data_IF_695785234193
#
_entry.id   IF_695785234193
#
_cell.length_a   1.000
_cell.length_b   1.000
_cell.length_c   1.000
_cell.angle_alpha   90.00
_cell.angle_beta   90.00
_cell.angle_gamma   90.00
#
_symmetry.space_group_name_H-M   'P 1'
#
loop_
_entity.id
_entity.type
_entity.pdbx_description
1 polymer ?
#
# COMPACT_ATOMS: atom_id res chain seq x y z
N UNK A 1 -19.04 17.44 3.04
CA UNK A 1 -19.41 19.01 2.61
C UNK A 1 -19.27 19.99 3.71
N UNK A 2 -19.66 19.88 4.73
CA UNK A 2 -19.37 20.96 5.87
C UNK A 2 -17.74 20.79 6.43
N UNK A 3 -17.65 19.26 6.60
CA UNK A 3 -16.05 18.82 6.94
C UNK A 3 -15.07 19.23 6.25
N UNK A 4 -15.55 18.88 5.05
CA UNK A 4 -14.53 19.14 4.08
C UNK A 4 -14.43 20.70 3.25
N UNK A 5 -15.10 21.47 3.98
CA UNK A 5 -14.87 23.06 3.67
C UNK A 5 -14.59 23.31 4.95
N UNK A 6 -14.54 22.99 6.14
CA UNK A 6 -13.89 23.34 7.80
C UNK A 6 -12.16 22.82 7.36
N UNK A 7 -12.17 21.76 6.78
CA UNK A 7 -10.71 21.41 6.17
C UNK A 7 -9.97 22.13 5.77
N UNK A 8 -10.47 22.35 4.29
CA UNK A 8 -9.60 23.84 3.37
C UNK A 8 -9.85 25.05 4.30
N UNK A 9 -10.73 25.55 5.10
CA UNK A 9 -10.25 26.71 5.80
C UNK A 9 -9.18 26.66 6.86
N UNK A 10 -8.91 25.45 7.19
CA UNK A 10 -7.49 25.04 8.22
C UNK A 10 -6.38 24.58 7.18
N UNK A 11 -6.45 24.75 5.93
CA UNK A 11 -5.25 24.74 5.31
C UNK A 11 -4.29 26.61 5.62
N UNK A 12 -3.15 25.78 5.93
CA UNK A 12 -1.95 27.01 6.11
C UNK A 12 -1.03 27.50 4.78
N UNK A 13 -1.55 26.80 3.59
CA UNK A 13 -0.90 27.46 2.50
C UNK A 13 -1.57 28.76 2.19
N UNK A 14 -1.12 29.31 1.38
CA UNK A 14 -2.04 30.41 0.43
C UNK A 14 -2.83 30.24 -0.95
N UNK A 15 -4.01 29.95 -1.04
CA UNK A 15 -4.79 29.12 -1.71
C UNK A 15 -4.48 30.72 -3.02
N UNK A 16 -4.34 29.84 -4.03
CA UNK A 16 -4.73 30.41 -5.47
C UNK A 16 -5.99 30.45 -5.56
N UNK A 17 -6.18 31.95 -5.99
CA UNK A 17 -7.48 32.49 -6.30
C UNK A 17 -8.75 31.52 -7.32
N UNK A 18 -9.52 30.90 -7.24
CA UNK A 18 -10.00 30.21 -8.32
C UNK A 18 -9.30 28.63 -7.99
N UNK A 19 -8.65 28.24 -7.15
CA UNK A 19 -9.13 26.53 -7.01
C UNK A 19 -9.58 26.25 -5.73
N UNK A 20 -10.36 25.12 -6.08
CA UNK A 20 -11.12 24.68 -4.55
C UNK A 20 -10.51 23.12 -4.70
N UNK A 21 -11.00 22.57 -3.37
CA UNK A 21 -11.00 20.75 -3.59
C UNK A 21 -11.28 19.85 -4.60
N UNK A 22 -12.15 20.28 -4.89
CA UNK A 22 -12.95 20.03 -5.94
C UNK A 22 -12.36 20.05 -7.33
N UNK A 23 -11.08 20.67 -7.89
CA UNK A 23 -10.29 21.35 -8.92
C UNK A 23 -8.89 20.97 -8.93
N UNK A 24 -8.42 20.17 -7.84
CA UNK A 24 -6.89 20.08 -7.71
C UNK A 24 -6.51 19.07 -8.22
N UNK A 25 -5.84 18.83 -9.47
CA UNK A 25 -5.16 17.81 -9.61
C UNK A 25 -4.88 16.57 -8.70
N UNK A 26 -5.18 15.34 -8.37
CA UNK A 26 -4.63 14.50 -7.36
C UNK A 26 -4.77 13.26 -7.31
N UNK A 27 -4.54 12.47 -6.70
CA UNK A 27 -4.79 10.84 -6.68
C UNK A 27 -6.23 10.35 -7.49
N UNK A 28 -5.89 9.39 -8.48
CA UNK A 28 -7.55 9.04 -9.07
C UNK A 28 -7.53 7.23 -8.62
N UNK A 29 -8.78 7.26 -8.89
CA UNK A 29 -9.10 5.96 -9.17
C UNK A 29 -8.52 5.30 -10.35
N UNK A 30 -8.27 4.20 -10.34
CA UNK A 30 -7.58 3.19 -11.25
C UNK A 30 -8.68 3.17 -12.26
N UNK A 31 -10.35 2.81 -12.10
CA UNK A 31 -11.32 2.97 -13.08
C UNK A 31 -11.37 3.81 -13.61
N UNK A 32 -11.43 4.86 -13.42
CA UNK A 32 -11.52 6.52 -14.05
C UNK A 32 -10.79 7.05 -14.90
N UNK A 33 -9.47 6.58 -14.83
CA UNK A 33 -8.13 6.38 -15.23
C UNK A 33 -8.49 6.43 -17.75
N UNK A 34 -8.16 7.27 -17.85
CA UNK A 34 -7.61 6.63 -19.17
C UNK A 34 -6.57 5.98 -19.80
N UNK A 35 -7.05 4.94 -20.69
CA UNK A 35 -6.17 3.66 -21.61
C UNK A 35 -4.80 4.68 -21.44
N UNK A 36 -4.13 5.63 -21.96
CA UNK A 36 -3.03 6.30 -21.78
C UNK A 36 -2.36 6.49 -20.47
N UNK A 37 -2.99 7.13 -19.60
CA UNK A 37 -2.89 7.60 -18.28
C UNK A 37 -2.19 6.30 -17.59
N UNK A 38 -3.41 5.24 -17.32
CA UNK A 38 -3.01 3.47 -17.22
C UNK A 38 -0.98 3.14 -17.74
N UNK A 39 -1.42 3.37 -19.19
CA UNK A 39 -0.16 3.20 -20.11
C UNK A 39 1.08 3.99 -19.47
N UNK A 40 0.54 5.30 -19.00
CA UNK A 40 1.89 6.32 -18.45
C UNK A 40 2.53 5.78 -17.15
N UNK A 41 1.57 5.19 -16.92
CA UNK A 41 1.83 4.64 -14.91
C UNK A 41 2.52 3.72 -14.82
N UNK A 42 2.02 2.54 -15.63
CA UNK A 42 2.81 1.10 -16.22
C UNK A 42 4.04 1.42 -16.57
N UNK A 43 4.33 1.93 -17.65
CA UNK A 43 5.64 2.47 -18.03
C UNK A 43 6.84 2.92 -17.00
N UNK A 44 6.38 4.05 -16.01
CA UNK A 44 6.97 4.14 -15.24
C UNK A 44 7.24 3.26 -14.19
N UNK A 45 6.33 2.31 -13.77
CA UNK A 45 7.08 1.41 -13.09
C UNK A 45 7.59 0.02 -13.66
N UNK A 46 7.72 -0.18 -15.08
CA UNK A 46 8.58 -0.77 -15.51
C UNK A 46 9.92 -0.31 -15.44
N UNK A 47 9.98 1.11 -15.87
CA UNK A 47 11.35 1.94 -15.38
C UNK A 47 12.18 1.89 -14.13
N UNK A 48 11.19 1.20 -12.97
CA UNK A 48 11.65 1.34 -11.92
C UNK A 48 12.32 -0.11 -12.06
N UNK A 49 11.65 -1.06 -12.27
CA UNK A 49 11.73 -2.03 -12.91
C UNK A 49 13.07 -2.68 -13.88
N UNK A 50 13.57 -1.63 -14.18
CA UNK A 50 14.95 -1.54 -15.18
C UNK A 50 15.55 -0.56 -14.70
N UNK A 51 15.80 0.06 -14.10
CA UNK A 51 16.50 1.01 -13.52
C UNK A 51 17.52 0.67 -11.97
N UNK A 52 18.90 0.41 -12.00
CA UNK A 52 19.78 0.13 -11.35
C UNK A 52 19.35 0.24 -9.78
N UNK A 53 19.77 -0.61 -9.01
CA UNK A 53 19.31 -0.38 -7.43
C UNK A 53 20.16 0.53 -7.05
N UNK A 54 20.25 1.67 -6.58
CA UNK A 54 21.21 2.44 -5.29
C UNK A 54 21.18 1.96 -3.69
N UNK A 55 20.70 1.42 -3.42
CA UNK A 55 20.87 0.64 -1.97
C UNK A 55 22.67 0.43 -2.16
N UNK A 56 23.36 0.31 -1.21
CA UNK A 56 24.58 -0.21 -0.95
C UNK A 56 24.65 -1.37 -1.41
N UNK A 57 25.37 -2.41 -2.33
CA UNK A 57 25.26 -3.77 -2.17
C UNK A 57 25.75 -4.88 -0.92
N UNK A 58 26.61 -4.14 0.09
CA UNK A 58 26.48 -4.95 0.95
C UNK A 58 25.70 -4.88 2.29
N UNK A 59 24.31 -3.92 2.02
CA UNK A 59 23.59 -3.83 3.00
C UNK A 59 22.48 -4.62 2.26
N UNK A 60 21.98 -4.45 1.31
CA UNK A 60 21.24 -5.19 0.31
C UNK A 60 21.74 -6.04 -0.71
N UNK A 61 22.75 -7.49 -0.78
CA UNK A 61 22.94 -7.82 -1.90
C UNK A 61 22.07 -8.30 -2.71
N UNK A 62 20.74 -8.44 -2.27
CA UNK A 62 19.51 -8.92 -3.60
C UNK A 62 19.35 -7.96 -4.51
N UNK A 63 19.04 -6.85 -3.95
CA UNK A 63 18.72 -5.48 -5.03
C UNK A 63 19.74 -5.75 -6.29
N UNK A 64 18.68 -4.97 -7.38
CA UNK A 64 19.17 -5.29 -9.01
C UNK A 64 18.67 -4.04 -9.18
N UNK A 65 17.25 -3.97 -8.57
CA UNK A 65 16.37 -2.84 -9.66
C UNK A 65 16.37 -1.43 -8.94
N UNK A 66 15.89 0.07 -8.94
CA UNK A 66 15.33 0.87 -8.16
C UNK A 66 14.53 0.15 -7.45
N UNK A 67 13.63 -0.77 -8.20
CA UNK A 67 11.98 -1.04 -7.66
C UNK A 67 12.13 -2.12 -6.35
N UNK A 68 13.57 -2.85 -6.42
CA UNK A 68 14.02 -3.73 -4.88
C UNK A 68 14.27 -2.78 -3.87
N UNK A 69 14.67 -1.65 -3.89
CA UNK A 69 15.16 -0.93 -2.55
C UNK A 69 13.68 -0.34 -1.94
N UNK A 70 12.44 -0.27 -2.79
CA UNK A 70 11.80 -0.34 -2.19
C UNK A 70 11.56 -1.42 -1.07
N UNK A 71 10.95 -2.51 -2.05
CA UNK A 71 10.92 -4.04 -1.29
C UNK A 71 12.37 -3.88 0.09
N UNK A 72 13.49 -4.05 -0.46
CA UNK A 72 13.97 -3.76 1.12
C UNK A 72 13.93 -3.16 2.15
N UNK A 73 13.38 -1.82 1.79
CA UNK A 73 13.22 -0.68 2.75
C UNK A 73 11.97 -0.86 3.55
N UNK A 74 10.83 -1.84 2.93
CA UNK A 74 9.72 -2.39 3.54
C UNK A 74 10.34 -3.49 4.54
N UNK A 75 11.10 -4.67 4.08
CA UNK A 75 11.17 -5.91 4.71
C UNK A 75 11.93 -5.27 5.91
N UNK A 76 13.18 -4.75 5.74
CA UNK A 76 13.91 -3.80 6.98
C UNK A 76 13.04 -3.42 7.95
N UNK A 77 12.04 -2.75 7.71
CA UNK A 77 11.67 -1.77 8.62
C UNK A 77 9.61 -2.48 9.21
N UNK A 78 9.44 -3.41 8.52
CA UNK A 78 8.16 -4.43 8.57
C UNK A 78 7.96 -4.38 10.47
N UNK A 79 8.62 -4.91 11.02
CA UNK A 79 8.63 -4.95 12.82
C UNK A 79 8.28 -3.38 12.80
N UNK A 80 8.67 -2.42 12.64
CA UNK A 80 8.64 -1.18 13.31
C UNK A 80 7.54 -0.50 12.54
N UNK A 81 6.82 -0.70 11.22
CA UNK A 81 6.00 0.20 10.50
C UNK A 81 4.38 -0.69 10.74
N UNK A 82 4.17 -2.06 11.51
CA UNK A 82 2.83 -2.31 11.29
C UNK A 82 2.62 -2.84 12.95
N UNK A 83 1.13 -2.51 13.19
CA UNK A 83 1.14 -2.49 14.57
C UNK A 83 2.11 -1.87 15.54
N UNK A 84 2.24 -0.43 14.49
CA UNK A 84 2.64 0.81 15.52
C UNK A 84 2.07 1.86 15.18
N UNK A 85 2.22 3.01 16.28
CA UNK A 85 1.56 4.16 16.11
C UNK A 85 2.44 5.08 15.28
N UNK A 86 3.06 4.63 13.96
CA UNK A 86 3.95 5.22 12.91
C UNK A 86 3.02 4.43 11.78
N UNK A 87 2.35 3.69 11.96
CA UNK A 87 1.62 2.54 10.65
C UNK A 87 1.52 3.63 9.28
N UNK A 88 0.20 4.17 9.82
CA UNK A 88 -0.39 5.22 8.75
C UNK A 88 0.78 6.30 7.73
N UNK A 89 1.41 7.09 9.05
CA UNK A 89 2.17 8.27 8.63
C UNK A 89 3.80 7.44 7.98
N UNK A 90 3.94 6.15 8.33
CA UNK A 90 4.98 5.83 7.92
C UNK A 90 4.56 5.62 6.22
N UNK A 91 3.08 4.52 5.93
CA UNK A 91 3.13 3.91 4.54
C UNK A 91 2.78 5.31 3.80
N UNK A 92 1.88 6.29 4.31
CA UNK A 92 1.94 7.53 3.38
C UNK A 92 2.93 8.24 3.28
N UNK A 93 3.93 8.28 3.91
CA UNK A 93 5.35 8.84 3.03
C UNK A 93 6.08 7.97 1.87
N UNK A 94 5.90 6.52 2.15
CA UNK A 94 6.93 5.02 1.79
C UNK A 94 6.48 5.54 0.00
N UNK A 95 4.42 5.68 0.26
CA UNK A 95 3.72 6.08 -1.16
C UNK A 95 4.56 7.69 -1.58
N UNK A 96 4.49 8.25 -0.99
CA UNK A 96 4.92 9.62 -1.62
C UNK A 96 6.03 9.51 -2.23
N UNK A 97 7.23 8.54 -1.21
CA UNK A 97 9.15 8.73 -2.11
C UNK A 97 8.88 7.61 -3.06
N UNK A 98 7.74 6.84 -3.75
CA UNK A 98 7.61 5.82 -4.49
C UNK A 98 7.02 6.86 -5.53
N UNK A 99 6.02 7.85 -5.44
CA UNK A 99 5.47 8.48 -6.31
C UNK A 99 6.76 9.83 -7.03
N UNK A 100 7.18 9.64 -6.24
CA UNK A 100 8.25 11.28 -6.16
C UNK A 100 9.59 10.59 -7.42
N UNK A 101 9.97 8.72 -6.48
CA UNK A 101 10.69 8.60 -7.49
C UNK A 101 10.27 7.83 -9.04
N UNK A 102 9.30 7.48 -9.30
CA UNK A 102 8.33 7.67 -10.76
C UNK A 102 8.48 8.94 -10.95
N UNK A 103 8.63 9.86 -10.67
CA UNK A 103 8.11 11.21 -11.69
C UNK A 103 9.57 11.88 -11.80
N UNK A 104 10.31 11.96 -11.03
CA UNK A 104 11.88 12.52 -10.75
C UNK A 104 12.86 11.44 -11.42
N UNK A 105 12.50 9.73 -11.87
CA UNK A 105 13.59 8.91 -12.21
C UNK A 105 12.86 8.71 -13.62
N UNK A 106 11.93 8.55 -13.36
CA UNK A 106 11.20 7.68 -14.71
C UNK A 106 10.01 8.53 -15.51
N UNK A 107 10.09 9.78 -15.07
CA UNK A 107 9.41 10.90 -16.05
C UNK A 107 7.80 10.79 -15.67
N UNK A 108 7.64 10.01 -14.57
CA UNK A 108 5.80 10.21 -14.81
C UNK A 108 5.58 11.42 -14.56
N UNK A 109 4.34 12.43 -15.08
CA UNK A 109 4.11 13.27 -14.83
C UNK A 109 2.55 12.96 -14.35
N UNK A 110 2.04 12.20 -13.82
CA UNK A 110 0.58 11.80 -13.13
C UNK A 110 1.12 11.99 -11.81
N UNK A 111 -0.26 11.33 -11.16
CA UNK A 111 0.20 11.18 -9.35
C UNK A 111 -0.20 10.25 -9.15
N UNK A 112 -0.01 9.45 -8.17
CA UNK A 112 0.22 8.39 -7.76
C UNK A 112 -1.53 7.40 -7.44
N UNK A 113 -2.14 6.83 -8.74
CA UNK A 113 -3.19 5.84 -8.62
C UNK A 113 -3.61 5.41 -7.27
N UNK A 114 -5.11 5.34 -7.32
CA UNK A 114 -5.69 3.93 -6.53
C UNK A 114 -6.14 3.03 -6.68
N UNK A 115 -6.03 1.94 -5.88
CA UNK A 115 -7.34 0.55 -6.22
C UNK A 115 -8.67 0.95 -5.40
N UNK A 116 -9.57 1.03 -5.92
CA UNK A 116 -10.81 1.09 -5.28
C UNK A 116 -11.32 -0.52 -5.16
N UNK A 117 -11.59 -0.66 -3.69
CA UNK A 117 -11.80 -2.18 -3.61
C UNK A 117 -13.39 -2.50 -3.75
N UNK A 118 -14.05 -1.63 -3.85
CA UNK A 118 -15.80 -1.85 -3.33
C UNK A 118 -16.18 -2.30 -4.83
N UNK A 119 -15.99 -1.78 -5.98
CA UNK A 119 -16.49 -1.80 -7.40
C UNK A 119 -16.17 -3.60 -7.89
N UNK A 120 -15.14 -4.53 -7.93
CA UNK A 120 -15.22 -5.90 -8.43
C UNK A 120 -14.54 -6.33 -7.49
N UNK A 121 -14.82 -6.42 -5.59
CA UNK A 121 -14.43 -7.32 -4.62
C UNK A 121 -15.18 -8.80 -4.75
N UNK A 122 -16.18 -8.69 -5.74
CA UNK A 122 -16.76 -10.66 -6.17
C UNK A 122 -16.26 -11.21 -7.29
N UNK A 123 -15.60 -10.35 -7.90
CA UNK A 123 -14.35 -10.39 -9.63
C UNK A 123 -13.55 -10.05 -9.31
N UNK A 124 -12.27 -10.00 -9.11
CA UNK A 124 -11.25 -9.26 -8.69
C UNK A 124 -10.88 -9.23 -10.19
N UNK A 125 -11.02 -10.51 -11.28
CA UNK A 125 -10.28 -10.95 -12.87
C UNK A 125 -11.39 -10.14 -13.48
N UNK A 126 -12.52 -9.46 -13.06
CA UNK A 126 -13.07 -8.30 -14.32
C UNK A 126 -12.37 -6.94 -13.73
N UNK A 127 -11.56 -6.63 -12.57
CA UNK A 127 -11.08 -5.44 -12.34
C UNK A 127 -9.78 -4.91 -13.52
N UNK A 128 -10.41 -3.95 -13.60
CA UNK A 128 -8.83 -3.02 -14.62
C UNK A 128 -8.00 -2.98 -14.25
N UNK A 129 -7.47 -3.42 -13.21
CA UNK A 129 -6.15 -3.92 -12.35
C UNK A 129 -5.71 -5.07 -12.42
N UNK A 130 -6.36 -5.99 -12.55
CA UNK A 130 -5.97 -7.41 -12.63
C UNK A 130 -6.77 -7.88 -14.03
N UNK A 131 -7.10 -7.34 -14.93
CA UNK A 131 -7.83 -8.06 -15.55
C UNK A 131 -6.97 -8.45 -16.99
N UNK A 132 -5.76 -8.78 -16.94
CA UNK A 132 -4.42 -8.99 -17.94
C UNK A 132 -4.36 -8.11 -18.68
N UNK A 133 -5.16 -7.17 -19.00
CA UNK A 133 -4.87 -5.91 -20.61
C UNK A 133 -3.49 -5.39 -20.71
N UNK A 134 -3.21 -4.46 -21.37
CA UNK A 134 -2.16 -4.02 -21.56
C UNK A 134 -2.61 -2.77 -21.05
N UNK A 135 -3.11 -2.48 -20.41
CA UNK A 135 -3.47 -2.02 -19.24
C UNK A 135 -3.96 -1.98 -17.86
N UNK A 136 -3.31 -3.17 -17.82
CA UNK A 136 -3.58 -3.51 -16.17
C UNK A 136 -2.45 -3.25 -15.72
N UNK A 137 -2.11 -3.88 -14.22
CA UNK A 137 -1.08 -4.45 -13.60
C UNK A 137 -0.61 -5.63 -13.68
N UNK A 138 -1.20 -6.29 -14.29
CA UNK A 138 -0.91 -7.74 -14.71
C UNK A 138 -2.61 -9.25 -14.11
N UNK A 139 -2.44 -9.41 -14.92
CA UNK A 139 -3.75 -10.53 -14.58
C UNK A 139 -3.55 -11.12 -13.44
N UNK A 140 -3.80 -12.33 -12.97
CA UNK A 140 -3.48 -13.59 -11.76
C UNK A 140 -2.48 -14.51 -12.37
N UNK A 141 -2.34 -15.18 -11.39
CA UNK A 141 -1.36 -16.38 -11.58
C UNK A 141 -1.28 -17.31 -12.65
N UNK A 142 -0.86 -18.56 -12.99
CA UNK A 142 -0.86 -19.30 -13.49
C UNK A 142 -1.34 -20.42 -13.05
N UNK A 143 -2.68 -21.19 -13.32
CA UNK A 143 -3.08 -22.29 -11.77
C UNK A 143 -2.05 -22.91 -11.60
N UNK A 144 -1.67 -23.30 -10.36
CA UNK A 144 -1.10 -24.54 -9.26
C UNK A 144 -2.38 -24.68 -8.27
N UNK A 145 -2.28 -25.92 -8.31
CA UNK A 145 -2.87 -26.64 -7.05
C UNK A 145 -1.99 -26.25 -5.87
N UNK A 146 -2.89 -25.84 -4.70
CA UNK A 146 -2.49 -25.55 -3.68
C UNK A 146 -3.58 -25.65 -2.32
N UNK A 147 -2.80 -25.76 -0.97
CA UNK A 147 -4.23 -25.59 0.24
C UNK A 147 -4.54 -24.20 0.88
N UNK A 148 -4.70 -23.30 -0.36
CA UNK A 148 -4.70 -21.90 0.10
C UNK A 148 -3.91 -21.17 1.04
N UNK A 149 -4.10 -20.35 2.08
CA UNK A 149 -2.94 -19.37 2.78
C UNK A 149 -3.54 -19.08 3.83
N UNK A 150 -2.42 -18.68 5.03
CA UNK A 150 -2.89 -18.33 6.25
C UNK A 150 -2.59 -16.85 6.67
N UNK A 151 -3.92 -15.97 6.60
CA UNK A 151 -3.63 -14.49 6.64
C UNK A 151 -3.39 -14.07 8.10
N UNK A 152 -2.69 -13.42 8.72
CA UNK A 152 -3.20 -12.50 10.31
C UNK A 152 -2.52 -14.01 11.25
N UNK A 153 -1.98 -14.93 10.57
CA UNK A 153 -1.06 -16.15 11.18
C UNK A 153 -2.16 -17.35 11.66
N UNK A 154 -3.47 -17.39 11.00
CA UNK A 154 -4.77 -17.79 12.23
C UNK A 154 -5.92 -18.58 10.67
N UNK A 155 -5.72 -16.84 10.32
CA UNK A 155 -7.38 -16.92 9.13
C UNK A 155 -6.97 -17.83 8.31
N UNK A 156 -7.46 -18.85 7.76
CA UNK A 156 -7.73 -19.59 6.57
C UNK A 156 -8.02 -18.74 5.50
N UNK A 157 -7.66 -18.90 3.97
CA UNK A 157 -8.04 -18.59 3.25
C UNK A 157 -8.46 -18.97 1.97
N UNK A 158 -8.93 -19.65 1.21
CA UNK A 158 -9.30 -20.80 -0.30
C UNK A 158 -8.27 -20.46 -1.06
N UNK A 159 -7.48 -21.24 -1.56
CA UNK A 159 -6.88 -21.15 -3.14
C UNK A 159 -7.66 -20.35 -3.92
N UNK A 160 -7.55 -19.25 -4.92
CA UNK A 160 -8.01 -18.80 -6.20
C UNK A 160 -7.61 -19.50 -7.25
N UNK A 161 -7.89 -19.20 -8.50
CA UNK A 161 -7.95 -19.68 -9.44
C UNK A 161 -6.04 -19.50 -9.92
N UNK A 162 -4.88 -19.27 -9.50
CA UNK A 162 -3.91 -18.43 -9.61
C UNK A 162 -3.04 -19.46 -8.95
N UNK A 163 -1.85 -19.01 -8.30
CA UNK A 163 -0.78 -19.91 -7.35
C UNK A 163 0.24 -19.68 -8.04
N UNK A 164 0.65 -19.55 -9.34
CA UNK A 164 1.58 -19.77 -10.28
C UNK A 164 1.94 -18.03 -10.66
N UNK A 165 3.15 -18.04 -11.88
CA UNK A 165 3.86 -16.99 -12.12
C UNK A 165 2.60 -15.85 -12.81
N UNK A 166 2.88 -14.71 -12.91
CA UNK A 166 1.87 -13.82 -13.50
C UNK A 166 1.35 -14.30 -14.94
N UNK A 167 0.60 -14.37 -15.41
CA UNK A 167 0.20 -15.24 -17.22
C UNK A 167 -0.09 -14.19 -17.79
N UNK A 168 -0.61 -12.88 -17.51
CA UNK A 168 -0.88 -11.67 -18.81
C UNK A 168 -0.67 -10.54 -18.50
N UNK A 169 -0.55 -9.61 -19.33
CA UNK A 169 -0.62 -8.05 -18.91
C UNK A 169 1.10 -7.63 -18.92
N UNK A 170 1.36 -6.10 -18.34
CA UNK A 170 2.42 -5.60 -18.81
C UNK A 170 3.70 -6.25 -17.74
N UNK A 171 3.27 -7.07 -16.61
CA UNK A 171 4.29 -7.22 -16.22
C UNK A 171 4.59 -8.85 -15.29
N UNK A 172 4.25 -9.83 -16.87
CA UNK A 172 3.96 -10.75 -17.13
C UNK A 172 5.28 -11.07 -17.43
N UNK A 173 6.17 -12.19 -16.99
CA UNK A 173 7.16 -12.59 -16.87
C UNK A 173 8.12 -11.67 -16.01
N UNK A 174 7.72 -11.14 -15.08
CA UNK A 174 8.30 -10.07 -13.96
C UNK A 174 8.82 -10.93 -12.94
N UNK A 175 10.10 -10.73 -12.80
CA UNK A 175 11.21 -11.02 -12.09
C UNK A 175 11.66 -10.72 -10.96
N UNK A 176 11.19 -11.13 -9.67
CA UNK A 176 10.86 -10.85 -8.18
C UNK A 176 12.45 -10.83 -8.20
N UNK A 177 13.25 -10.31 -7.20
CA UNK A 177 14.85 -10.61 -6.58
C UNK A 177 15.06 -10.53 -4.83
N UNK A 178 14.01 -10.04 -4.21
CA UNK A 178 14.39 -10.10 -2.54
C UNK A 178 13.01 -11.08 -2.22
N UNK A 179 13.03 -11.42 -1.05
CA UNK A 179 11.74 -12.12 -0.35
C UNK A 179 11.39 -13.41 -0.97
N UNK A 180 10.62 -14.39 -0.74
CA UNK A 180 9.35 -14.07 0.55
C UNK A 180 9.96 -14.17 1.54
N UNK A 181 9.61 -13.68 2.24
CA UNK A 181 10.66 -13.62 4.23
C UNK A 181 9.11 -14.75 4.74
N UNK A 182 8.29 -14.32 5.06
CA UNK A 182 7.30 -14.71 5.48
C UNK A 182 6.14 -15.55 4.43
N UNK A 183 6.19 -16.11 3.79
CA UNK A 183 5.62 -16.53 2.71
C UNK A 183 3.97 -16.97 3.58
N UNK A 184 3.18 -17.17 3.05
CA UNK A 184 1.59 -17.29 3.49
C UNK A 184 0.63 -18.44 2.31
N UNK A 185 0.88 -18.28 1.29
CA UNK A 185 0.73 -19.08 0.29
C UNK A 185 0.88 -20.76 0.50
N UNK A 186 0.48 -21.89 0.26
CA UNK A 186 0.95 -23.16 0.54
C UNK A 186 1.69 -23.58 -0.46
N UNK A 187 2.70 -24.28 -0.43
CA UNK A 187 3.90 -24.10 -1.31
C UNK A 187 4.96 -23.32 -2.34
N UNK A 188 4.91 -21.98 -1.35
CA UNK A 188 5.72 -20.89 -1.46
C UNK A 188 7.05 -21.25 -0.90
N UNK A 189 8.11 -20.99 -1.09
CA UNK A 189 9.18 -21.29 -0.59
C UNK A 189 10.07 -19.73 -0.14
N UNK A 190 10.23 -19.75 1.36
CA UNK A 190 10.86 -18.68 2.14
C UNK A 190 12.72 -18.67 1.39
N UNK A 191 12.84 -17.45 1.31
CA UNK A 191 14.17 -16.94 1.00
C UNK A 191 15.13 -17.59 1.75
N UNK A 192 16.29 -17.42 1.48
CA UNK A 192 17.11 -17.81 2.78
C UNK A 192 18.10 -16.34 3.05
N UNK A 193 17.65 -15.54 2.66
CA UNK A 193 18.25 -14.58 3.63
C UNK A 193 17.43 -13.55 3.27
N UNK A 194 17.09 -12.70 4.26
CA UNK A 194 16.32 -11.77 4.31
C UNK A 194 16.41 -10.49 3.27
N UNK A 195 17.39 -9.76 2.93
CA UNK A 195 17.40 -9.27 1.93
C UNK A 195 18.87 -10.29 0.83
N UNK A 196 19.21 -11.19 0.93
CA UNK A 196 20.19 -12.04 -0.67
C UNK A 196 19.09 -12.03 -1.58
N UNK A 197 20.27 -12.66 -2.56
CA UNK A 197 19.26 -12.47 -3.95
C UNK A 197 19.09 -13.90 -4.06
N UNK A 198 17.48 -13.73 -4.42
CA UNK A 198 16.03 -14.80 -4.72
C UNK A 198 15.30 -14.79 -5.63
N UNK A 199 16.02 -14.72 -7.36
CA UNK A 199 15.40 -14.71 -8.22
C UNK A 199 14.30 -15.21 -8.66
N UNK A 200 12.89 -14.98 -8.79
CA UNK A 200 11.98 -15.62 -9.11
C UNK A 200 10.75 -14.86 -9.85
N UNK A 201 9.68 -15.68 -10.25
CA UNK A 201 8.85 -15.15 -11.13
C UNK A 201 7.94 -14.23 -10.43
N UNK A 202 7.22 -13.26 -10.44
CA UNK A 202 5.95 -12.91 -9.74
C UNK A 202 4.84 -13.27 -9.41
N UNK A 203 4.05 -14.01 -8.43
CA UNK A 203 3.04 -14.84 -8.13
C UNK A 203 1.57 -14.09 -7.63
N UNK A 204 0.94 -14.36 -8.35
CA UNK A 204 -0.53 -14.12 -7.59
C UNK A 204 -1.40 -15.42 -7.82
N UNK A 205 -2.30 -15.06 -6.53
CA UNK A 205 -3.45 -16.05 -6.59
C UNK A 205 -4.66 -15.38 -6.27
N UNK A 206 -5.09 -15.20 -6.80
CA UNK A 206 -6.48 -14.15 -7.21
C UNK A 206 -7.50 -14.63 -6.03
N UNK A 207 -8.23 -14.03 -4.93
CA UNK A 207 -9.21 -14.83 -4.23
C UNK A 207 -10.35 -13.68 -4.03
N UNK A 208 -11.49 -14.26 -4.36
CA UNK A 208 -12.29 -13.07 -3.86
C UNK A 208 -12.92 -13.16 -2.16
N UNK A 209 -12.70 -14.13 -1.87
CA UNK A 209 -12.96 -14.45 -0.15
C UNK A 209 -12.53 -13.61 0.62
N UNK A 210 -11.43 -13.04 0.48
CA UNK A 210 -10.73 -11.84 1.33
C UNK A 210 -11.25 -10.62 0.43
N UNK A 211 -11.85 -10.34 -0.47
CA UNK A 211 -12.14 -9.06 -0.85
C UNK A 211 -13.71 -9.15 -0.66
N UNK A 212 -14.81 -10.04 -0.69
CA UNK A 212 -15.69 -10.09 -1.05
C UNK A 212 -16.50 -9.81 0.86
N UNK A 213 -15.09 -10.50 2.06
CA UNK A 213 -15.65 -10.62 3.13
C UNK A 213 -15.51 -9.61 3.58
N UNK A 214 -14.16 -8.62 3.87
CA UNK A 214 -13.39 -7.81 4.28
C UNK A 214 -13.05 -6.40 3.88
N UNK A 215 -13.08 -5.97 2.14
CA UNK A 215 -13.26 -5.00 1.26
C UNK A 215 -14.16 -4.51 0.93
N UNK A 216 -15.47 -4.40 2.06
CA UNK A 216 -16.95 -4.02 1.88
C UNK A 216 -16.66 -2.20 2.62
N UNK A 217 -18.09 -1.57 1.77
CA UNK A 217 -18.27 -0.26 2.33
C UNK A 217 -18.50 -0.56 3.70
N UNK A 218 -19.21 -1.38 4.25
CA UNK A 218 -19.25 -1.15 5.90
C UNK A 218 -18.40 -1.19 6.69
N UNK A 219 -17.11 -2.06 6.49
CA UNK A 219 -16.06 -2.12 6.80
C UNK A 219 -15.28 -0.15 6.88
N UNK A 220 -15.13 0.00 5.75
CA UNK A 220 -14.86 1.79 5.39
C UNK A 220 -15.77 2.30 6.27
N UNK A 221 -17.17 2.57 6.25
CA UNK A 221 -18.32 3.37 7.70
C UNK A 221 -17.66 3.14 8.30
N UNK A 222 -17.57 1.78 9.15
CA UNK A 222 -16.69 1.58 10.42
C UNK A 222 -15.92 1.94 10.76
N UNK A 223 -14.77 2.37 9.91
CA UNK A 223 -13.50 3.02 10.28
C UNK A 223 -13.72 4.48 9.95
N UNK A 224 -14.31 4.65 8.95
CA UNK A 224 -14.61 6.41 8.92
C UNK A 224 -15.38 6.88 10.16
N UNK A 225 -16.65 6.67 10.28
CA UNK A 225 -17.44 7.28 10.64
C UNK A 225 -18.35 6.14 11.82
N UNK A 226 -17.98 4.88 12.22
CA UNK A 226 -18.31 4.01 12.95
C UNK A 226 -18.16 3.70 14.52
N UNK A 227 -17.75 2.70 15.06
CA UNK A 227 -17.31 2.01 16.68
C UNK A 227 -16.20 2.57 16.44
N UNK A 228 -15.54 1.93 15.20
CA UNK A 228 -13.75 2.28 14.91
C UNK A 228 -13.35 3.29 14.59
N UNK A 229 -13.81 4.77 14.63
CA UNK A 229 -13.26 5.80 14.06
C UNK A 229 -12.86 6.62 15.29
N UNK A 230 -13.94 6.44 16.33
CA UNK A 230 -13.17 6.86 17.41
C UNK A 230 -11.94 7.68 18.02
N UNK A 231 -11.18 7.30 17.76
CA UNK A 231 -9.93 7.57 18.00
C UNK A 231 -8.75 7.15 16.60
N UNK A 232 -7.45 7.64 16.45
CA UNK A 232 -6.52 7.19 15.55
C UNK A 232 -6.07 5.28 15.88
N UNK A 233 -5.92 5.51 17.24
CA UNK A 233 -5.82 4.00 17.64
C UNK A 233 -7.07 2.99 17.47
N UNK A 234 -8.53 3.35 17.36
CA UNK A 234 -9.25 2.15 17.09
C UNK A 234 -9.26 1.88 15.76
N UNK A 235 -9.04 2.99 15.02
CA UNK A 235 -9.17 3.19 13.04
C UNK A 235 -7.98 2.33 12.88
N UNK A 236 -6.90 2.19 13.02
CA UNK A 236 -5.97 1.60 12.67
C UNK A 236 -5.99 0.09 12.96
N UNK A 237 -5.97 -0.33 14.35
CA UNK A 237 -6.40 -1.19 14.61
C UNK A 237 -7.59 -2.39 13.72
N UNK A 238 -8.67 -1.43 13.64
CA UNK A 238 -9.57 -2.11 12.72
C UNK A 238 -9.29 -1.87 11.00
N UNK A 239 -8.22 -1.05 10.84
CA UNK A 239 -7.93 -0.74 9.43
C UNK A 239 -7.12 -2.12 9.15
N UNK A 240 -6.05 -2.69 9.85
CA UNK A 240 -5.02 -3.26 9.77
C UNK A 240 -5.34 -4.90 9.98
N UNK A 241 -6.85 -4.67 10.46
CA UNK A 241 -7.18 -6.61 11.61
C UNK A 241 -7.25 -6.73 12.47
N UNK A 242 -8.43 -7.14 13.16
CA UNK A 242 -8.40 -8.17 14.45
C UNK A 242 -8.29 -9.78 14.42
N UNK A 243 -6.91 -9.31 14.08
CA UNK A 243 -6.75 -11.42 14.06
C UNK A 243 -7.12 -12.19 14.74
N UNK A 244 -6.91 -12.08 15.76
CA UNK A 244 -7.63 -12.98 17.04
C UNK A 244 -8.84 -13.13 16.94
N UNK A 245 -9.55 -12.32 16.03
CA UNK A 245 -11.17 -12.50 15.92
C UNK A 245 -11.53 -13.09 14.48
N UNK A 246 -10.49 -13.83 13.69
CA UNK A 246 -10.99 -13.69 12.73
C UNK A 246 -11.17 -13.07 11.47
N UNK A 247 -10.50 -11.44 11.25
CA UNK A 247 -10.93 -10.34 11.10
C UNK A 247 -9.64 -9.58 10.49
N UNK A 248 -9.82 -9.65 9.12
CA UNK A 248 -8.34 -9.26 8.38
C UNK A 248 -8.36 -7.82 8.21
N UNK A 249 -9.58 -7.08 8.28
CA UNK A 249 -9.19 -5.59 8.24
C UNK A 249 -9.15 -5.36 6.38
N UNK A 250 -9.39 -3.98 6.17
CA UNK A 250 -9.16 -3.35 4.92
C UNK A 250 -7.72 -3.64 4.17
N UNK A 251 -6.99 -3.42 5.36
CA UNK A 251 -5.49 -3.51 4.64
C UNK A 251 -4.80 -4.96 4.61
N UNK A 252 -4.87 -5.71 5.58
CA UNK A 252 -4.22 -7.25 5.24
C UNK A 252 -5.65 -7.73 4.21
N UNK A 253 -7.04 -7.87 4.57
CA UNK A 253 -7.60 -8.46 2.95
C UNK A 253 -7.31 -7.68 1.66
N UNK A 254 -6.86 -6.50 1.44
CA UNK A 254 -6.31 -5.67 0.10
C UNK A 254 -4.98 -6.84 -0.44
N UNK A 255 -4.04 -7.06 0.30
CA UNK A 255 -2.97 -8.19 0.62
C UNK A 255 -3.40 -9.39 -0.09
N UNK A 256 -3.81 -9.90 1.37
CA UNK A 256 -4.38 -11.67 0.90
C UNK A 256 -5.59 -11.92 -0.41
N UNK A 257 -6.29 -10.47 -0.87
CA UNK A 257 -6.90 -10.45 -2.16
C UNK A 257 -5.98 -10.84 -3.33
N UNK A 258 -4.82 -10.08 -3.30
CA UNK A 258 -3.75 -10.28 -4.58
C UNK A 258 -3.43 -11.87 -3.79
N UNK A 259 -2.64 -12.42 -2.85
CA UNK A 259 -2.13 -13.37 -2.55
C UNK A 259 -1.02 -13.23 -2.78
N UNK A 260 -0.42 -14.61 -3.12
CA UNK A 260 0.88 -14.76 -3.56
C UNK A 260 2.18 -14.28 -3.19
N UNK A 261 2.78 -13.54 -4.12
CA UNK A 261 4.07 -12.61 -3.24
C UNK A 261 3.17 -11.60 -2.85
N UNK A 262 2.37 -10.47 -2.78
CA UNK A 262 1.60 -10.20 -2.13
C UNK A 262 1.16 -10.19 -0.82
N UNK A 263 0.69 -11.59 -0.62
CA UNK A 263 0.52 -12.34 0.71
C UNK A 263 1.69 -12.25 2.03
N UNK A 264 2.78 -12.17 1.25
CA UNK A 264 4.19 -12.22 2.14
C UNK A 264 4.25 -10.95 2.87
N UNK A 265 4.02 -11.04 4.45
CA UNK A 265 4.60 -9.84 5.16
C UNK A 265 5.43 -8.53 5.38
N UNK A 266 6.62 -9.15 4.97
CA UNK A 266 7.38 -8.63 4.72
C UNK A 266 7.78 -7.79 3.49
N UNK A 267 7.59 -8.22 2.25
CA UNK A 267 7.93 -8.05 1.01
C UNK A 267 6.99 -8.34 0.17
N UNK A 268 5.76 -8.19 0.85
CA UNK A 268 4.13 -7.11 -0.35
C UNK A 268 4.82 -6.38 -1.26
N UNK A 269 5.26 -5.65 -0.71
CA UNK A 269 5.58 -4.84 -2.10
C UNK A 269 6.41 -5.23 -3.14
N UNK A 270 6.74 -6.32 -3.45
CA UNK A 270 7.11 -7.22 -4.66
C UNK A 270 6.07 -6.96 -5.61
N UNK A 271 4.87 -7.29 -4.96
CA UNK A 271 3.91 -6.96 -5.99
C UNK A 271 3.33 -5.48 -6.41
N UNK A 272 3.81 -4.65 -7.73
CA UNK A 272 3.13 -3.68 -7.77
C UNK A 272 1.78 -2.76 -7.57
N UNK A 273 1.06 -3.71 -7.19
CA UNK A 273 0.00 -3.40 -6.69
C UNK A 273 -0.44 -3.08 -5.02
N UNK A 274 0.82 -3.01 -4.50
CA UNK A 274 1.19 -2.41 -3.45
C UNK A 274 1.18 -1.35 -3.24
N UNK A 275 1.17 -0.67 -3.70
CA UNK A 275 1.49 1.31 -4.10
C UNK A 275 -0.21 1.61 -4.35
N UNK A 276 -0.80 0.86 -4.95
CA UNK A 276 -2.53 1.14 -5.57
C UNK A 276 -3.12 1.16 -4.33
N UNK A 277 -2.68 -0.06 -3.43
CA UNK A 277 -3.51 -0.30 -2.00
C UNK A 277 -3.53 0.55 -1.22
N UNK A 278 -1.98 0.91 -0.96
CA UNK A 278 -1.84 1.98 -0.17
C UNK A 278 -1.77 3.26 -0.11
N UNK A 279 -2.11 3.52 -1.19
CA UNK A 279 -2.98 5.08 -1.67
C UNK A 279 -4.68 4.48 -1.36
N UNK A 280 -5.08 3.85 -1.50
CA UNK A 280 -6.82 3.87 -1.01
C UNK A 280 -6.91 3.41 0.49
N UNK A 281 -5.64 2.71 1.13
CA UNK A 281 -5.58 3.04 2.39
C UNK A 281 -5.20 4.08 2.89
N UNK A 282 -4.46 4.89 2.35
CA UNK A 282 -4.21 6.76 2.70
C UNK A 282 -5.23 7.11 2.60
N UNK A 283 -5.98 7.33 1.40
CA UNK A 283 -7.23 8.06 1.12
C UNK A 283 -8.27 7.62 2.44
N UNK A 284 -8.73 6.73 2.91
CA UNK A 284 -9.73 5.84 3.65
C UNK A 284 -9.18 6.94 5.28
N UNK A 285 -7.72 6.99 5.08
CA UNK A 285 -7.13 7.59 6.58
C UNK A 285 -7.12 9.16 6.46
N UNK A 286 -7.38 9.95 5.09
CA UNK A 286 -7.41 11.19 4.61
C UNK A 286 -9.24 11.48 5.46
N UNK A 287 -10.09 10.26 4.54
CA UNK A 287 -11.65 10.42 4.95
C UNK A 287 -11.56 10.53 6.50
N UNK A 288 -11.19 9.66 7.28
CA UNK A 288 -11.07 9.73 8.66
C UNK A 288 -10.53 10.94 9.33
N UNK A 289 -9.77 11.46 8.76
CA UNK A 289 -9.11 12.68 9.47
C UNK A 289 -9.94 13.92 8.89
N UNK A 290 -10.65 13.87 7.90
CA UNK A 290 -11.06 14.65 7.48
C UNK A 290 -12.83 15.12 8.31
N UNK A 291 -13.23 13.74 8.37
CA UNK A 291 -14.32 13.35 9.66
C UNK A 291 -14.05 13.73 11.29
N UNK A 292 -12.67 13.71 11.74
CA UNK A 292 -12.37 13.92 12.95
C UNK A 292 -11.17 14.77 13.19
N UNK A 293 -11.50 16.08 12.87
CA UNK A 293 -10.77 17.47 12.93
C UNK A 293 -10.02 17.13 13.99
N UNK A 294 -10.85 16.55 15.31
CA UNK A 294 -10.02 17.04 16.94
C UNK A 294 -8.92 15.81 16.90
N UNK A 295 -9.02 14.87 15.87
CA UNK A 295 -8.37 13.66 16.48
C UNK A 295 -7.04 13.56 14.81
N UNK A 296 -7.15 14.53 14.30
CA UNK A 296 -6.92 14.34 12.81
C UNK A 296 -5.17 13.94 12.93
N UNK A 297 -4.25 15.06 14.12
CA UNK A 297 -2.84 15.47 13.95
C UNK A 297 -2.45 14.66 15.40
N UNK A 298 -3.55 13.55 15.90
CA UNK A 298 -2.54 12.62 17.19
C UNK A 298 -2.02 11.46 16.49
N UNK A 299 -1.53 10.47 17.48
CA UNK A 299 -0.97 9.49 17.41
C UNK A 299 -1.47 8.55 18.52
N UNK A 300 -1.39 6.97 18.21
CA UNK A 300 -1.53 5.84 18.93
C UNK A 300 -0.93 4.78 18.91
N UNK A 301 -0.01 4.24 19.57
CA UNK A 301 0.50 3.11 19.78
C UNK A 301 1.98 3.09 20.32
N UNK A 302 2.17 2.18 20.07
CA UNK A 302 4.04 1.60 20.06
C UNK A 302 5.06 1.74 19.13
N UNK A 303 6.41 1.73 19.49
CA UNK A 303 7.04 1.85 18.39
C UNK A 303 7.34 0.55 17.85
N UNK A 304 6.85 -0.39 18.82
CA UNK A 304 7.24 -1.98 18.47
C UNK A 304 5.25 -2.40 18.58
N UNK A 305 6.23 -3.38 17.11
CA UNK A 305 4.94 -3.84 16.94
C UNK A 305 4.16 -4.71 18.32
N UNK A 306 2.49 -4.68 18.48
CA UNK A 306 1.99 -5.26 19.90
C UNK A 306 2.79 -5.13 20.75
N UNK A 307 3.42 -4.43 20.95
CA UNK A 307 4.54 -4.10 22.50
C UNK A 307 3.77 -3.54 22.94
N UNK A 308 2.65 -3.30 24.39
CA UNK A 308 2.15 -2.56 24.82
C UNK A 308 3.03 -1.76 25.85
N UNK A 309 4.27 -2.10 26.14
CA UNK A 309 5.08 -1.55 26.90
C UNK A 309 6.11 -0.88 26.17
N UNK A 310 6.22 -1.25 25.17
CA UNK A 310 7.37 -0.52 24.60
C UNK A 310 7.22 0.98 24.62
N UNK A 311 8.27 1.97 24.09
CA UNK A 311 7.95 3.37 24.33
C UNK A 311 6.59 3.68 23.04
N UNK A 312 5.72 4.83 23.63
CA UNK A 312 4.89 5.05 22.74
C UNK A 312 5.71 6.31 21.53
N UNK A 313 4.71 6.10 20.51
CA UNK A 313 5.11 6.98 19.17
C UNK A 313 4.37 8.16 19.81
N UNK A 314 5.15 8.88 19.33
CA UNK A 314 5.03 10.57 19.09
C UNK A 314 5.26 11.28 18.42
N UNK A 315 4.49 12.57 18.06
CA UNK A 315 4.55 13.23 16.43
C UNK A 315 6.02 13.48 16.53
N UNK A 316 7.46 13.75 17.29
CA UNK A 316 8.05 14.29 17.08
C UNK A 316 9.32 13.34 16.70
N UNK A 317 8.89 11.53 16.61
CA UNK A 317 9.54 10.57 16.18
C UNK A 317 9.63 10.40 14.88
N UNK A 318 10.80 10.38 14.38
CA UNK A 318 11.39 10.49 13.33
C UNK A 318 11.12 9.08 12.45
N UNK A 319 10.95 9.51 11.28
CA UNK A 319 10.41 8.48 9.95
C UNK A 319 11.46 8.31 9.11
N UNK A 320 12.82 7.32 8.81
CA UNK A 320 13.61 7.30 8.02
C UNK A 320 13.33 6.45 7.49
N UNK A 321 14.15 6.55 5.99
CA UNK A 321 13.93 5.82 4.79
C UNK A 321 15.33 5.37 4.05
N UNK A 322 15.30 4.58 5.01
CA UNK A 322 16.79 3.98 4.86
C UNK A 322 17.51 3.92 3.87
N UNK A 323 16.85 3.04 2.58
CA UNK A 323 17.53 2.77 1.06
C UNK A 323 16.57 3.65 -0.03
N UNK A 324 15.93 4.48 0.35
CA UNK A 324 15.25 5.27 -0.91
C UNK A 324 15.97 6.45 -0.89
N UNK A 325 17.16 7.18 -0.49
CA UNK A 325 17.69 8.55 -0.40
C UNK A 325 16.91 9.64 -0.50
N UNK A 326 15.65 9.62 0.43
CA UNK A 326 14.35 10.56 0.71
C UNK A 326 15.11 10.97 2.18
N UNK A 327 14.32 12.75 3.06
CA UNK A 327 15.25 12.89 3.85
C UNK A 327 14.58 12.55 4.90
N UNK A 328 14.75 12.83 6.05
CA UNK A 328 14.21 12.12 7.22
C UNK A 328 13.11 13.45 7.70
N UNK A 329 12.19 13.23 8.12
CA UNK A 329 11.00 13.24 8.53
C UNK A 329 10.04 13.49 9.48
N UNK A 330 9.42 13.93 10.36
CA UNK A 330 8.48 13.39 11.78
C UNK A 330 7.47 13.09 11.23
N UNK A 331 7.01 12.57 12.12
CA UNK A 331 5.63 11.99 12.43
C UNK A 331 4.58 13.11 11.88
N UNK A 332 4.61 14.28 12.81
CA UNK A 332 4.41 15.94 12.53
C UNK A 332 4.25 16.25 11.30
N UNK A 333 5.24 16.19 10.56
CA UNK A 333 5.47 16.30 9.08
C UNK A 333 4.25 15.79 8.54
N UNK A 334 4.15 14.73 8.52
CA UNK A 334 3.21 13.85 7.70
C UNK A 334 2.08 13.69 7.90
N UNK A 335 1.37 14.03 9.29
CA UNK A 335 0.44 14.25 9.52
C UNK A 335 -0.58 15.57 8.85
N UNK A 336 0.82 16.77 8.72
CA UNK A 336 0.07 18.23 8.19
C UNK A 336 0.47 17.88 6.70
N UNK A 337 1.23 16.57 5.88
CA UNK A 337 1.05 16.67 4.52
C UNK A 337 -0.50 16.20 4.26
N UNK A 338 -1.42 15.63 4.85
CA UNK A 338 -2.98 15.88 4.74
C UNK A 338 -3.07 17.48 3.36
N UNK A 339 -2.48 18.45 3.84
CA UNK A 339 -3.15 19.72 2.90
C UNK A 339 -2.30 19.75 1.31
N UNK A 340 -1.38 18.62 0.70
CA UNK A 340 -0.71 18.67 -0.19
C UNK A 340 -0.90 17.90 -1.10
N UNK A 341 -1.23 16.20 -0.83
CA UNK A 341 -1.65 15.04 -1.79
C UNK A 341 -2.78 14.25 -2.20
N UNK A 342 -3.66 14.53 -1.57
CA UNK A 342 -4.77 14.41 -2.08
C UNK A 342 -5.81 15.39 -2.54
N UNK A 343 -5.01 17.06 -2.60
CA UNK A 343 -5.50 18.48 -2.85
C UNK A 343 -4.15 18.80 -2.65
N UNK A 344 -3.92 19.85 -4.02
CA UNK A 344 -2.40 20.78 -3.65
C UNK A 344 -1.20 20.27 -3.28
N UNK A 345 -0.92 20.11 -4.81
CA UNK A 345 0.59 20.82 -5.04
C UNK A 345 0.52 21.84 -6.42
N UNK A 346 -0.50 22.12 -6.27
CA UNK A 346 -0.74 23.56 -7.43
C UNK A 346 -1.89 24.38 -7.01
N UNK A 347 -2.03 24.58 -6.28
CA UNK A 347 -2.95 25.40 -5.16
C UNK A 347 -2.64 25.73 -4.38
#
# INVERSE_FOLDING_TARGET
MKALEAAEAKSIHEKKAGCSLFQAPGRQDWNVMSAEERKAYISAVQCMYSSPSKSDPALVPGARTRYDDFVAQHINQTRSIHGTGNFLTWHRYFVHAYEKALRQECGYTGYQPYWNWFTYQDDLRASPIFDGSDTSMGGDGTFVQHNGSTGGGTIYLPSGQGGGCISSGPFKGLQLNLGPISPTMDGQNKSVSELGYNPRCAKRDLTTYASSTWLTIDNLLNITSGAASLNVGTFQNELQGRFPDGFLGLHAAGHFSINGDAGDFYSSPNDPVFFLHHTMLDYAYWLWQAFHPDQAGTVMGTRTRFSPTAEKTTLQDVISMNYLNVDDVTIEDKEEMMHSHFVMTQC
#
